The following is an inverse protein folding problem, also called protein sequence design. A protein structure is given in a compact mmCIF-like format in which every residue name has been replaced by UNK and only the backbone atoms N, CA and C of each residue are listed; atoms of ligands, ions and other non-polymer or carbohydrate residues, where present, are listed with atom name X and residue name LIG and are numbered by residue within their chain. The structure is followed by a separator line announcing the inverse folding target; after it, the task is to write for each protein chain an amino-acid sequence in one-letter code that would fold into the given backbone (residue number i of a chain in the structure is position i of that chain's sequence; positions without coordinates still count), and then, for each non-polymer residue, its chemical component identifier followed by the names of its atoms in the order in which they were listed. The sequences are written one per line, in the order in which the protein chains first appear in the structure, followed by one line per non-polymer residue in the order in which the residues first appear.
data_IF_017512664950
#
_entry.id   IF_017512664950
#
_cell.length_a   1.000
_cell.length_b   1.000
_cell.length_c   1.000
_cell.angle_alpha   90.00
_cell.angle_beta   90.00
_cell.angle_gamma   90.00
#
_symmetry.space_group_name_H-M   'P 1'
#
loop_
_entity.id
_entity.type
_entity.pdbx_description
1 polymer ?
#
# COMPACT_ATOMS: atom_id res chain seq x y z
N UNK A 1 -1.95 18.10 4.62
CA UNK A 1 -1.16 17.52 3.32
C UNK A 1 0.16 18.62 2.65
N UNK A 2 -0.59 19.88 2.72
CA UNK A 2 0.64 20.98 2.05
C UNK A 2 1.57 20.58 2.89
N UNK A 3 1.99 20.37 4.32
CA UNK A 3 2.87 20.60 5.17
C UNK A 3 3.69 19.18 4.62
N UNK A 4 2.78 17.61 4.50
CA UNK A 4 3.70 16.55 4.36
C UNK A 4 4.33 16.81 2.10
N UNK A 5 3.62 17.33 1.73
CA UNK A 5 3.60 17.12 0.13
C UNK A 5 4.96 18.50 -0.47
N UNK A 6 5.27 19.63 0.32
CA UNK A 6 5.21 20.97 -0.12
C UNK A 6 6.67 20.87 0.89
N UNK A 7 6.53 20.28 2.20
CA UNK A 7 7.60 20.88 3.03
C UNK A 7 8.22 19.24 4.41
N UNK A 8 7.57 18.29 3.60
CA UNK A 8 7.94 17.17 4.23
C UNK A 8 8.17 16.98 5.91
N UNK A 9 7.17 17.63 6.04
CA UNK A 9 6.98 17.57 7.52
C UNK A 9 5.70 16.76 8.10
N UNK A 10 5.83 15.54 8.99
CA UNK A 10 4.69 14.68 9.34
C UNK A 10 3.60 15.28 10.04
N UNK A 11 2.65 15.71 9.93
CA UNK A 11 1.84 16.12 10.94
C UNK A 11 0.72 15.25 11.39
N UNK A 12 -0.17 15.22 12.26
CA UNK A 12 -1.26 14.49 13.32
C UNK A 12 -1.94 15.83 13.74
N UNK A 13 -3.44 15.59 12.61
CA UNK A 13 -4.18 16.45 13.19
C UNK A 13 -5.61 16.01 13.97
N UNK A 14 -5.70 16.94 15.54
CA UNK A 14 -6.55 16.44 16.13
C UNK A 14 -7.62 16.92 16.48
N UNK A 15 -9.14 16.88 16.42
CA UNK A 15 -10.39 17.62 16.59
C UNK A 15 -10.71 18.49 17.96
N UNK A 16 -10.61 20.14 18.01
CA UNK A 16 -10.68 20.33 18.84
C UNK A 16 -11.63 19.70 20.24
N UNK A 17 -12.78 19.25 19.87
CA UNK A 17 -13.56 18.49 20.41
C UNK A 17 -13.00 16.94 21.15
N UNK A 18 -12.28 16.17 20.21
CA UNK A 18 -11.27 15.37 20.59
C UNK A 18 -10.68 15.26 21.85
N UNK A 19 -9.87 16.79 21.67
CA UNK A 19 -8.91 17.23 22.92
C UNK A 19 -9.64 17.62 24.24
N UNK A 20 -10.93 18.43 23.78
CA UNK A 20 -11.66 18.74 25.05
C UNK A 20 -12.53 17.97 25.68
N UNK A 21 -12.89 16.91 25.06
CA UNK A 21 -14.63 16.03 25.59
C UNK A 21 -13.92 14.28 25.63
N UNK A 22 -12.75 14.17 24.92
CA UNK A 22 -12.40 12.56 24.80
C UNK A 22 -10.99 12.31 24.80
N UNK A 23 -10.10 13.67 25.43
CA UNK A 23 -9.00 12.58 25.71
C UNK A 23 -8.73 11.95 27.41
N UNK A 24 -9.72 10.73 27.01
CA UNK A 24 -9.20 9.38 27.83
C UNK A 24 -8.05 9.18 27.48
N UNK A 25 -7.31 7.80 27.99
CA UNK A 25 -6.67 6.73 27.96
C UNK A 25 -6.22 5.92 26.47
N UNK A 26 -7.75 5.51 26.47
CA UNK A 26 -8.12 5.09 25.25
C UNK A 26 -7.91 5.55 23.67
N UNK A 27 -8.33 7.02 23.81
CA UNK A 27 -8.03 8.33 22.63
C UNK A 27 -6.91 8.00 22.39
N UNK A 28 -5.70 8.38 23.44
CA UNK A 28 -4.66 9.02 23.52
C UNK A 28 -3.94 7.89 23.20
N UNK A 29 -4.30 6.63 23.07
CA UNK A 29 -3.58 5.66 22.77
C UNK A 29 -3.71 5.66 21.55
N UNK A 30 -4.37 4.99 21.28
CA UNK A 30 -4.63 5.30 19.41
C UNK A 30 -4.47 6.49 18.33
N UNK A 31 -3.88 7.82 19.40
CA UNK A 31 -3.51 8.35 18.26
C UNK A 31 -2.04 8.48 18.70
N UNK A 32 -1.24 7.87 19.65
CA UNK A 32 -0.23 7.46 19.85
C UNK A 32 0.48 6.26 18.87
N UNK A 33 -0.70 5.16 18.60
CA UNK A 33 -1.00 4.41 17.26
C UNK A 33 -0.35 5.09 16.14
N UNK A 34 -0.94 5.58 15.72
CA UNK A 34 -1.09 6.38 14.90
C UNK A 34 0.37 7.64 14.43
N UNK A 35 1.28 8.22 15.65
CA UNK A 35 1.87 8.88 15.45
C UNK A 35 3.33 8.26 15.12
N UNK A 36 3.89 6.52 16.17
CA UNK A 36 4.08 5.96 16.45
C UNK A 36 4.93 5.08 14.78
N UNK A 37 3.83 4.99 14.18
CA UNK A 37 3.42 4.49 12.40
C UNK A 37 4.46 5.51 11.89
N UNK A 38 3.57 6.82 11.93
CA UNK A 38 4.00 8.20 11.10
C UNK A 38 5.68 7.89 11.35
N UNK A 39 6.27 7.91 12.66
CA UNK A 39 7.48 7.79 12.81
C UNK A 39 8.64 6.85 12.52
N UNK A 40 7.52 5.82 11.76
CA UNK A 40 8.30 4.79 11.41
C UNK A 40 8.41 3.45 12.57
N UNK A 41 7.44 3.75 13.35
CA UNK A 41 7.60 2.93 14.47
C UNK A 41 7.01 1.76 14.25
N UNK A 42 7.16 0.58 15.10
CA UNK A 42 6.35 -0.64 14.73
C UNK A 42 5.40 -0.82 16.20
N UNK A 43 4.18 -0.64 16.11
CA UNK A 43 3.29 -1.00 17.58
C UNK A 43 2.85 -2.90 17.29
N UNK A 44 2.43 -3.07 16.87
CA UNK A 44 2.86 -4.73 17.08
C UNK A 44 3.21 -5.66 15.44
N UNK A 45 3.46 -6.82 16.16
CA UNK A 45 4.43 -7.99 15.15
C UNK A 45 3.07 -9.30 15.30
N UNK A 46 2.85 -10.26 14.62
CA UNK A 46 2.91 -11.45 14.61
C UNK A 46 3.78 -12.23 14.55
N UNK A 47 3.27 -13.01 15.54
CA UNK A 47 4.48 -13.77 16.70
C UNK A 47 4.82 -14.76 15.63
N UNK A 48 6.26 -14.99 16.01
CA UNK A 48 7.04 -16.18 15.15
C UNK A 48 6.11 -17.30 14.84
N UNK A 49 5.94 -17.92 15.94
CA UNK A 49 5.03 -19.63 16.12
C UNK A 49 3.54 -19.34 15.50
N UNK A 50 2.96 -18.36 14.92
CA UNK A 50 1.59 -18.01 14.46
C UNK A 50 1.79 -18.02 12.93
N UNK A 51 3.41 -17.51 12.94
CA UNK A 51 3.61 -17.12 10.91
C UNK A 51 3.28 -18.31 10.39
N UNK A 52 2.45 -18.85 9.45
CA UNK A 52 2.34 -19.51 8.31
C UNK A 52 3.93 -19.92 7.34
N UNK A 53 4.09 -21.12 6.81
CA UNK A 53 4.79 -21.87 6.06
C UNK A 53 5.87 -20.90 5.01
N UNK A 54 4.60 -19.13 4.39
CA UNK A 54 5.11 -18.75 3.55
C UNK A 54 5.63 -17.61 4.12
N UNK A 55 5.67 -17.50 5.64
CA UNK A 55 6.61 -16.08 5.91
C UNK A 55 7.57 -16.69 6.68
N UNK A 56 8.29 -18.29 6.87
CA UNK A 56 9.23 -18.57 6.86
C UNK A 56 10.32 -17.66 7.04
N UNK A 57 11.28 -17.46 7.70
CA UNK A 57 12.59 -16.87 7.21
C UNK A 57 13.49 -16.96 6.49
N UNK A 58 13.60 -18.16 5.62
CA UNK A 58 14.28 -17.95 4.37
C UNK A 58 13.25 -17.29 3.43
N UNK A 59 12.24 -17.23 3.51
CA UNK A 59 11.08 -16.23 2.28
C UNK A 59 11.41 -15.39 2.74
N UNK A 60 11.29 -14.35 1.58
CA UNK A 60 11.05 -12.97 1.60
C UNK A 60 9.33 -12.52 0.81
N UNK A 61 8.48 -12.41 1.49
CA UNK A 61 7.18 -12.06 0.97
C UNK A 61 7.24 -10.29 0.90
N UNK A 62 6.72 -9.92 0.24
CA UNK A 62 6.10 -8.71 -0.24
C UNK A 62 4.47 -8.75 -0.09
N UNK A 63 3.62 -8.03 0.79
CA UNK A 63 2.10 -7.82 0.49
C UNK A 63 2.11 -6.63 -0.39
N UNK A 64 1.08 -6.57 -1.06
CA UNK A 64 0.61 -5.24 -1.77
C UNK A 64 -1.07 -5.40 -1.85
N UNK A 65 -1.22 -4.37 -1.09
CA UNK A 65 -2.80 -3.96 -1.53
C UNK A 65 -3.07 -2.71 -2.52
N UNK A 66 -4.66 -2.96 -3.11
CA UNK A 66 -4.81 -1.89 -3.96
C UNK A 66 -6.58 -1.65 -3.42
N UNK A 67 -6.60 -0.25 -3.87
CA UNK A 67 -8.02 0.08 -4.36
C UNK A 67 -8.01 1.51 -5.18
N UNK A 68 -9.45 1.47 -5.40
CA UNK A 68 -9.53 2.44 -6.50
C UNK A 68 -10.77 3.31 -6.03
N UNK A 69 -10.29 4.56 -5.68
CA UNK A 69 -11.64 5.28 -4.91
C UNK A 69 -12.15 6.21 -6.70
N UNK A 70 -13.38 6.04 -6.27
CA UNK A 70 -14.17 6.95 -7.43
C UNK A 70 -14.69 8.10 -6.56
N UNK A 71 -15.10 9.29 -7.61
CA UNK A 71 -15.92 10.49 -6.95
C UNK A 71 -17.41 10.14 -7.17
N UNK A 72 -18.25 10.50 -6.32
CA UNK A 72 -19.82 11.14 -6.14
C UNK A 72 -19.95 10.21 -7.17
N UNK A 73 -21.30 9.85 -7.64
CA UNK A 73 -22.01 9.60 -8.84
C UNK A 73 -22.16 10.52 -9.91
N UNK A 74 -22.57 12.09 -8.80
CA UNK A 74 -22.83 13.13 -9.90
C UNK A 74 -21.71 13.50 -10.51
N UNK A 75 -20.74 13.24 -10.15
CA UNK A 75 -19.42 13.94 -10.63
C UNK A 75 -18.60 13.29 -11.92
N UNK A 76 -19.49 13.42 -12.80
CA UNK A 76 -18.97 12.23 -14.20
C UNK A 76 -17.75 12.70 -14.50
N UNK A 77 -16.92 13.68 -14.49
CA UNK A 77 -15.40 13.80 -14.99
C UNK A 77 -14.26 13.91 -13.85
N UNK A 78 -14.73 13.86 -12.74
CA UNK A 78 -13.42 13.86 -11.63
C UNK A 78 -13.16 12.64 -12.03
N UNK A 79 -11.37 12.07 -12.01
CA UNK A 79 -10.41 10.96 -12.14
C UNK A 79 -11.02 10.35 -11.18
N UNK A 80 -10.68 9.19 -11.21
CA UNK A 80 -11.10 7.69 -10.44
C UNK A 80 -8.78 8.34 -9.90
N UNK A 81 -8.70 7.66 -8.29
CA UNK A 81 -7.65 8.31 -7.46
C UNK A 81 -7.18 6.41 -7.22
N UNK A 82 -6.10 5.66 -7.88
CA UNK A 82 -5.71 4.36 -7.99
C UNK A 82 -5.21 5.10 -6.04
N UNK A 83 -5.02 4.13 -4.88
CA UNK A 83 -4.15 3.55 -4.25
C UNK A 83 -3.18 2.44 -3.32
N UNK A 84 -2.54 2.05 -3.71
CA UNK A 84 -1.26 0.66 -3.30
C UNK A 84 -0.89 1.42 -2.35
N UNK A 85 -0.40 -0.04 -1.58
CA UNK A 85 0.76 -0.17 -0.42
C UNK A 85 1.32 -1.11 -0.21
N UNK A 86 2.64 -1.69 -0.13
CA UNK A 86 3.22 -2.48 0.16
C UNK A 86 4.37 -2.71 0.80
N UNK A 87 4.19 -3.79 1.47
CA UNK A 87 5.28 -4.18 2.69
C UNK A 87 6.78 -3.99 2.25
N UNK A 88 7.55 -3.74 3.14
CA UNK A 88 9.29 -3.68 2.51
C UNK A 88 10.35 -3.99 3.63
N UNK A 89 9.70 -4.30 4.77
CA UNK A 89 10.44 -5.33 5.98
C UNK A 89 9.79 -6.99 5.94
N UNK A 90 10.82 -7.67 6.83
CA UNK A 90 10.50 -8.88 6.99
C UNK A 90 9.16 -9.56 7.44
N UNK A 91 8.91 -8.31 8.49
CA UNK A 91 7.71 -8.64 9.27
C UNK A 91 6.81 -8.41 8.45
N UNK A 92 6.39 -7.76 7.73
CA UNK A 92 5.33 -7.10 6.82
C UNK A 92 4.46 -6.34 7.45
N UNK A 93 5.04 -5.31 8.10
CA UNK A 93 4.25 -4.19 9.04
C UNK A 93 4.68 -2.80 8.98
N UNK A 94 5.74 -2.75 7.91
CA UNK A 94 6.06 -1.01 7.27
C UNK A 94 5.64 -0.96 5.89
N UNK A 95 5.12 -0.34 5.57
CA UNK A 95 4.02 -0.29 4.41
C UNK A 95 4.54 1.38 3.94
N UNK A 96 5.01 1.21 1.85
CA UNK A 96 4.96 2.23 1.42
C UNK A 96 3.66 2.21 0.85
N UNK A 97 3.57 3.23 0.27
CA UNK A 97 2.30 3.94 -0.94
C UNK A 97 2.30 4.66 -1.84
N UNK A 98 1.86 3.78 -3.30
CA UNK A 98 1.62 4.80 -4.51
C UNK A 98 0.51 5.07 -4.69
N UNK A 99 0.25 6.34 -5.31
CA UNK A 99 -0.88 6.70 -6.06
C UNK A 99 -1.03 7.03 -7.72
N UNK A 100 -1.94 6.58 -7.94
CA UNK A 100 -1.97 6.82 -9.44
C UNK A 100 -3.82 8.02 -9.95
N UNK A 101 -3.57 8.79 -10.87
CA UNK A 101 -4.76 9.15 -11.50
C UNK A 101 -5.14 8.58 -12.28
N UNK A 102 -6.41 8.29 -12.56
CA UNK A 102 -6.54 7.60 -13.88
C UNK A 102 -8.17 8.06 -14.14
N UNK A 103 -8.52 7.59 -15.68
CA UNK A 103 -9.74 7.85 -15.84
C UNK A 103 -10.91 8.02 -15.14
N UNK A 104 -12.18 8.56 -15.45
CA UNK A 104 -13.00 8.56 -14.47
C UNK A 104 -14.21 7.26 -14.49
N UNK A 105 -14.07 6.76 -13.27
CA UNK A 105 -14.52 5.18 -13.13
C UNK A 105 -14.23 4.50 -14.00
N UNK A 106 -12.75 4.36 -14.30
CA UNK A 106 -12.39 3.37 -14.51
C UNK A 106 -11.80 2.43 -13.00
N UNK A 107 -12.33 1.44 -13.30
CA UNK A 107 -11.51 0.52 -12.07
C UNK A 107 -10.72 -0.32 -12.23
N UNK A 108 -10.12 -0.92 -13.42
CA UNK A 108 -9.10 -1.53 -13.45
C UNK A 108 -8.03 -0.53 -13.20
N UNK A 109 -6.87 -0.92 -12.79
CA UNK A 109 -5.58 0.07 -12.66
C UNK A 109 -4.60 -0.44 -13.80
N UNK A 110 -4.93 0.55 -14.86
CA UNK A 110 -3.89 0.87 -15.71
C UNK A 110 -2.37 0.52 -15.79
N UNK A 111 -1.82 1.73 -14.58
CA UNK A 111 -0.62 2.12 -14.43
C UNK A 111 0.05 1.12 -13.44
N UNK A 112 -0.36 -0.32 -13.45
CA UNK A 112 0.00 -1.16 -12.39
C UNK A 112 1.25 -2.16 -12.45
N UNK A 113 1.91 -1.40 -13.56
CA UNK A 113 3.37 -2.02 -14.28
C UNK A 113 4.09 -0.94 -13.33
N UNK A 114 4.05 0.02 -13.47
CA UNK A 114 5.12 1.35 -12.60
C UNK A 114 4.57 1.41 -11.35
N UNK A 115 3.51 1.06 -10.90
CA UNK A 115 3.36 1.22 -9.27
C UNK A 115 4.02 -0.10 -8.90
N UNK A 116 4.00 -1.09 -9.42
CA UNK A 116 5.01 -2.30 -9.07
C UNK A 116 6.25 -2.23 -9.01
N UNK A 117 6.66 -1.71 -10.22
CA UNK A 117 8.22 -0.85 -10.37
C UNK A 117 9.00 -0.36 -9.16
N UNK A 118 7.82 0.50 -8.97
CA UNK A 118 8.39 1.64 -7.47
C UNK A 118 8.63 0.73 -6.23
N UNK A 119 7.23 -0.09 -6.11
CA UNK A 119 7.16 -1.20 -4.78
C UNK A 119 8.45 -1.81 -4.62
N UNK A 120 8.79 -2.24 -5.67
CA UNK A 120 10.05 -3.25 -6.22
C UNK A 120 11.45 -2.94 -5.93
N UNK A 121 11.25 -1.56 -6.15
CA UNK A 121 12.52 -0.72 -6.19
C UNK A 121 13.04 -0.08 -4.46
N UNK A 122 12.05 0.39 -3.82
CA UNK A 122 11.55 0.15 -2.37
C UNK A 122 12.22 -0.90 -1.50
N UNK A 123 11.32 -1.86 -1.60
CA UNK A 123 11.25 -3.48 -1.09
C UNK A 123 13.00 -3.70 -1.68
N UNK A 124 14.15 -3.88 -3.00
CA UNK A 124 14.85 -3.93 -2.93
C UNK A 124 16.09 -3.32 -2.54
N UNK A 125 15.79 -1.85 -1.85
CA UNK A 125 16.28 -1.24 -1.33
C UNK A 125 16.72 -1.29 0.27
N UNK A 126 15.28 -1.91 0.60
CA UNK A 126 15.66 -2.50 2.20
C UNK A 126 15.84 -3.54 2.92
N UNK A 127 15.52 -4.37 1.60
CA UNK A 127 15.64 -6.25 1.77
C UNK A 127 17.13 -6.11 1.31
N UNK A 128 17.24 -5.45 0.38
CA UNK A 128 18.33 -6.15 -0.44
C UNK A 128 18.37 -7.29 -1.44
N UNK A 129 17.22 -7.80 -1.36
CA UNK A 129 16.62 -8.92 -2.00
C UNK A 129 15.82 -8.95 -2.83
N UNK A 130 15.29 -9.57 -3.92
CA UNK A 130 14.04 -9.94 -4.75
C UNK A 130 12.76 -10.15 -3.52
N UNK A 131 11.99 -10.18 -3.63
CA UNK A 131 10.44 -10.83 -2.71
C UNK A 131 10.58 -12.04 -4.10
N UNK A 132 10.45 -13.19 -2.75
CA UNK A 132 10.14 -14.51 -3.43
C UNK A 132 8.86 -15.01 -3.78
N UNK A 133 7.81 -13.87 -2.81
CA UNK A 133 6.38 -14.54 -3.12
C UNK A 133 5.83 -13.00 -3.17
N UNK A 134 4.80 -12.73 -3.69
CA UNK A 134 3.85 -11.37 -3.19
C UNK A 134 2.28 -11.74 -3.50
N UNK A 135 1.95 -11.43 -2.00
CA UNK A 135 0.37 -11.27 -1.93
C UNK A 135 -0.39 -10.37 -2.20
N UNK A 136 -1.13 -10.58 -3.47
CA UNK A 136 -1.85 -9.25 -3.80
C UNK A 136 -3.45 -9.28 -3.58
N UNK A 137 -3.72 -8.07 -2.47
CA UNK A 137 -4.59 -8.24 -1.85
C UNK A 137 -5.67 -6.30 -3.16
N UNK A 138 -6.60 -7.11 -4.18
CA UNK A 138 -7.09 -6.24 -4.25
C UNK A 138 -9.11 -5.87 -3.89
N UNK A 139 -8.96 -4.88 -3.61
CA UNK A 139 -10.39 -4.13 -2.96
C UNK A 139 -11.39 -4.09 -4.10
N UNK A 140 -12.81 -3.92 -3.91
CA UNK A 140 -13.61 -3.12 -4.68
C UNK A 140 -13.93 -3.69 -5.84
N UNK A 141 -13.43 -4.93 -6.63
CA UNK A 141 -14.01 -5.67 -7.67
C UNK A 141 -15.07 -6.42 -7.89
N UNK A 142 -15.78 -5.98 -8.45
CA UNK A 142 -17.28 -7.24 -9.05
C UNK A 142 -16.48 -8.15 -9.38
N UNK A 143 -17.45 -9.20 -9.28
CA UNK A 143 -17.48 -11.05 -10.32
C UNK A 143 -17.09 -10.89 -11.14
N UNK A 144 -18.18 -9.61 -12.27
CA UNK A 144 -18.00 -9.26 -13.45
C UNK A 144 -16.73 -8.90 -14.59
N UNK A 145 -15.52 -8.22 -13.59
CA UNK A 145 -14.82 -7.33 -13.43
C UNK A 145 -12.84 -8.31 -13.14
N UNK A 146 -13.15 -9.23 -12.88
CA UNK A 146 -12.21 -10.60 -12.44
C UNK A 146 -11.02 -10.53 -13.72
N UNK A 147 -11.94 -11.10 -14.73
CA UNK A 147 -10.87 -11.45 -15.89
C UNK A 147 -10.10 -10.42 -16.33
N UNK A 148 -10.86 -9.15 -16.41
CA UNK A 148 -10.39 -7.94 -16.62
C UNK A 148 -8.71 -7.43 -15.54
N UNK A 149 -8.93 -7.90 -14.53
CA UNK A 149 -7.86 -7.63 -13.65
C UNK A 149 -6.94 -8.73 -13.33
N UNK A 150 -7.26 -9.89 -13.43
CA UNK A 150 -6.09 -10.55 -14.20
C UNK A 150 -5.17 -10.40 -14.88
N UNK A 151 -5.98 -10.12 -16.45
CA UNK A 151 -5.65 -9.71 -17.51
C UNK A 151 -5.07 -8.31 -18.05
N UNK A 152 -5.00 -7.45 -17.04
CA UNK A 152 -4.59 -6.37 -17.22
C UNK A 152 -3.29 -5.55 -16.01
N UNK A 153 -4.42 -6.40 -14.78
CA UNK A 153 -3.50 -5.57 -13.37
C UNK A 153 -1.89 -7.11 -13.09
N UNK A 154 -2.49 -8.03 -13.42
CA UNK A 154 -1.79 -8.77 -13.34
C UNK A 154 -0.82 -9.41 -14.10
N UNK A 155 -1.35 -9.97 -15.41
CA UNK A 155 -0.62 -10.39 -16.36
C UNK A 155 0.59 -8.91 -17.62
N UNK A 156 -0.49 -8.01 -17.73
CA UNK A 156 0.06 -6.94 -18.41
C UNK A 156 0.72 -5.98 -17.45
N UNK A 157 -0.14 -5.98 -16.28
CA UNK A 157 1.15 -4.86 -15.04
C UNK A 157 1.66 -5.72 -14.29
N UNK A 158 2.08 -6.51 -13.36
CA UNK A 158 2.61 -7.10 -12.17
C UNK A 158 4.24 -7.89 -13.02
N UNK A 159 3.35 -8.76 -13.45
CA UNK A 159 4.51 -9.95 -14.46
C UNK A 159 5.34 -9.37 -15.58
N UNK A 160 5.00 -8.23 -15.83
CA UNK A 160 5.84 -7.27 -17.11
C UNK A 160 6.76 -6.70 -16.50
N UNK A 161 6.10 -6.12 -14.62
CA UNK A 161 7.61 -5.32 -13.86
C UNK A 161 8.22 -6.19 -13.49
N UNK A 162 7.79 -7.53 -12.77
CA UNK A 162 8.97 -8.25 -12.27
C UNK A 162 9.58 -8.95 -13.32
N UNK A 163 9.62 -9.16 -14.91
CA UNK A 163 10.47 -9.33 -15.89
C UNK A 163 11.26 -7.91 -15.73
N UNK A 164 11.27 -6.88 -16.21
CA UNK A 164 11.82 -5.97 -16.20
C UNK A 164 12.63 -5.43 -14.63
N UNK A 165 11.94 -5.58 -13.81
CA UNK A 165 13.32 -5.62 -12.34
C UNK A 165 13.76 -6.43 -12.22
N UNK A 166 13.84 -7.87 -12.45
CA UNK A 166 14.66 -8.53 -13.12
C UNK A 166 15.89 -8.55 -14.11
N UNK A 167 15.72 -7.72 -14.95
CA UNK A 167 16.93 -7.63 -15.73
C UNK A 167 17.77 -6.32 -14.92
N UNK A 168 16.95 -5.42 -13.78
CA UNK A 168 17.44 -4.33 -13.80
C UNK A 168 18.64 -4.54 -12.26
N UNK A 169 18.33 -5.80 -11.97
CA UNK A 169 19.21 -6.33 -10.88
C UNK A 169 20.19 -7.27 -10.97
N UNK A 170 20.31 -8.05 -12.18
CA UNK A 170 21.00 -9.16 -12.61
C UNK A 170 22.32 -7.81 -13.32
#
# INVERSE_FOLDING_TARGET
QAAELEKGVLTQCIKADTVEKKANDSTLNNILLKLNSKLNGINQRIDAGSKTSIFSSDKSVMLIGADVTHPSPTQRNIPSIVGTCATSDPDCVRYNMQFRIQDPKKEIIVSMKDVVLEHLKIFFNDQKKYPSHIIYYRDGVADGQFEQVLNEELAKGMNLAFGEFRELIV
#
